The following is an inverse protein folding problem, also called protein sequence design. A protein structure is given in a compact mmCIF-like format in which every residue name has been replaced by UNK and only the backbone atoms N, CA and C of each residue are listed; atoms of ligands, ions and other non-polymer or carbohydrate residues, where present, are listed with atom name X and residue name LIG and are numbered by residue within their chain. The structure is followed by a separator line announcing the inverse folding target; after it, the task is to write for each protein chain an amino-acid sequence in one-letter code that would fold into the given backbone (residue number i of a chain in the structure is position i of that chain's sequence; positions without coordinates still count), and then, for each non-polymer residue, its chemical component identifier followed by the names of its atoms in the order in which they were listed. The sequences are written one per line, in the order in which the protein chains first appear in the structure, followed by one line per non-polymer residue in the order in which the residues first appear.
data_IF_449899501263
#
_entry.id   IF_449899501263
#
_cell.length_a   1.000
_cell.length_b   1.000
_cell.length_c   1.000
_cell.angle_alpha   90.00
_cell.angle_beta   90.00
_cell.angle_gamma   90.00
#
_symmetry.space_group_name_H-M   'P 1'
#
loop_
_entity.id
_entity.type
_entity.pdbx_description
1 polymer ?
#
# COMPACT_ATOMS: atom_id res chain seq x y z
N UNK A 1 18.00 56.22 17.79
CA UNK A 1 17.32 54.67 18.25
C UNK A 1 16.72 54.37 16.92
N UNK A 2 17.56 53.26 16.34
CA UNK A 2 17.39 53.00 15.47
C UNK A 2 16.36 52.03 15.48
N UNK A 3 15.03 52.07 14.56
CA UNK A 3 13.76 50.75 14.83
C UNK A 3 14.35 49.97 13.44
N UNK A 4 15.36 48.44 13.33
CA UNK A 4 15.14 48.21 12.15
C UNK A 4 13.92 47.05 12.22
N UNK A 5 13.16 46.91 11.26
CA UNK A 5 12.05 45.96 11.36
C UNK A 5 12.47 44.75 10.66
N UNK A 6 13.01 43.77 11.20
CA UNK A 6 12.94 42.68 10.51
C UNK A 6 11.96 42.19 9.71
N UNK A 7 12.06 41.77 8.10
CA UNK A 7 11.81 41.44 7.29
C UNK A 7 12.08 39.71 7.59
N UNK A 8 10.86 39.19 8.44
CA UNK A 8 10.70 37.70 7.72
C UNK A 8 10.47 37.22 6.76
N UNK A 9 11.59 36.46 6.34
CA UNK A 9 11.55 35.57 5.10
C UNK A 9 10.70 34.60 5.51
N UNK A 10 9.62 34.14 4.73
CA UNK A 10 8.97 32.50 4.71
C UNK A 10 9.79 31.88 4.00
N UNK A 11 10.16 30.94 4.64
CA UNK A 11 11.09 30.10 3.35
C UNK A 11 9.71 29.20 3.18
N UNK A 12 9.12 29.17 1.90
CA UNK A 12 8.53 28.32 1.27
C UNK A 12 9.43 27.00 1.24
N UNK A 13 9.35 26.32 1.47
CA UNK A 13 10.20 24.57 1.38
C UNK A 13 8.75 24.37 0.61
N UNK A 14 9.01 24.46 -0.94
CA UNK A 14 8.69 23.27 -2.10
C UNK A 14 9.12 21.94 -1.67
N UNK A 15 8.27 21.08 -1.07
CA UNK A 15 8.65 19.69 -0.72
C UNK A 15 8.75 19.14 -2.32
N UNK A 16 9.80 18.56 -2.51
CA UNK A 16 9.74 18.19 -4.10
C UNK A 16 9.14 16.88 -3.75
N UNK A 17 8.06 16.39 -4.28
CA UNK A 17 7.67 15.33 -4.99
C UNK A 17 8.65 14.18 -4.83
N UNK A 18 8.95 13.36 -4.27
CA UNK A 18 9.84 11.86 -4.04
C UNK A 18 9.64 11.26 -5.56
N UNK A 19 10.73 10.84 -5.89
CA UNK A 19 10.43 9.95 -7.54
C UNK A 19 11.04 8.81 -6.99
N UNK A 20 9.70 8.18 -6.59
CA UNK A 20 9.82 6.49 -6.70
C UNK A 20 10.21 5.64 -7.38
N UNK A 21 10.24 5.79 -8.80
CA UNK A 21 10.71 4.97 -9.66
C UNK A 21 12.35 5.71 -9.83
N UNK A 22 12.65 6.85 -9.51
CA UNK A 22 14.26 7.25 -9.43
C UNK A 22 15.16 6.04 -8.18
N UNK A 23 14.06 6.28 -7.08
CA UNK A 23 14.25 5.67 -5.96
C UNK A 23 15.25 4.09 -6.12
N UNK A 24 13.87 3.08 -6.54
CA UNK A 24 13.24 2.10 -6.12
C UNK A 24 13.10 1.31 -7.77
N UNK A 25 13.35 2.01 -9.04
CA UNK A 25 13.25 1.37 -10.02
C UNK A 25 14.10 0.10 -10.51
N UNK A 26 15.57 0.13 -9.62
CA UNK A 26 16.14 -0.65 -9.69
C UNK A 26 16.05 -2.69 -9.38
N UNK A 27 14.71 -2.28 -8.74
CA UNK A 27 14.25 -3.42 -8.43
C UNK A 27 13.22 -4.14 -9.73
N UNK A 28 13.83 -3.61 -10.75
CA UNK A 28 12.39 -4.00 -12.05
C UNK A 28 11.02 -3.60 -12.03
N UNK A 29 10.71 -3.41 -10.67
CA UNK A 29 8.79 -2.56 -10.35
C UNK A 29 8.69 -1.79 -10.56
N UNK A 30 7.45 -1.57 -11.46
CA UNK A 30 7.06 -0.05 -11.87
C UNK A 30 6.30 0.81 -9.67
N UNK A 31 7.50 2.00 -9.79
CA UNK A 31 6.93 2.57 -8.74
C UNK A 31 6.45 3.67 -8.58
N UNK A 32 5.26 4.00 -7.87
CA UNK A 32 4.55 5.76 -7.94
C UNK A 32 4.23 6.28 -6.42
N UNK A 33 4.59 7.34 -6.58
CA UNK A 33 4.33 8.10 -5.09
C UNK A 33 2.97 8.67 -5.12
N UNK A 34 2.78 7.84 -3.69
CA UNK A 34 0.92 8.47 -3.22
C UNK A 34 1.38 9.27 -2.45
N UNK A 35 1.18 10.60 -2.36
CA UNK A 35 1.27 11.78 -1.24
C UNK A 35 0.91 11.84 -0.31
N UNK A 36 -0.51 11.04 0.11
CA UNK A 36 -1.53 11.05 1.53
C UNK A 36 -2.49 12.03 0.90
N UNK A 37 -3.41 11.48 2.05
CA UNK A 37 -4.43 12.43 2.33
C UNK A 37 -4.52 12.58 3.82
N UNK A 38 -6.16 12.96 4.49
CA UNK A 38 -6.06 12.84 5.96
C UNK A 38 -6.04 11.78 6.60
N UNK A 39 -6.18 10.50 6.29
CA UNK A 39 -6.45 9.44 6.82
C UNK A 39 -4.91 8.20 6.13
N UNK A 40 -4.40 8.78 5.25
CA UNK A 40 -3.35 7.90 4.64
C UNK A 40 -1.75 8.58 4.50
N UNK A 41 -1.08 8.25 4.84
CA UNK A 41 0.09 8.62 5.16
C UNK A 41 0.97 8.41 3.26
N UNK A 42 1.57 9.50 3.13
CA UNK A 42 2.39 9.66 2.13
C UNK A 42 3.31 8.49 1.72
N UNK A 43 3.59 7.76 0.43
CA UNK A 43 4.53 5.91 0.58
C UNK A 43 4.86 6.09 -0.93
N UNK A 44 5.38 4.89 -1.24
CA UNK A 44 5.88 4.46 -2.49
C UNK A 44 5.38 3.56 -2.85
N UNK A 45 4.61 2.79 -3.51
CA UNK A 45 3.91 1.74 -3.88
C UNK A 45 4.29 1.13 -5.26
N UNK A 46 4.86 -0.16 -5.06
CA UNK A 46 5.56 -0.64 -6.08
C UNK A 46 4.44 -1.88 -6.83
N UNK A 47 4.02 -1.84 -7.75
CA UNK A 47 3.46 -2.89 -8.80
C UNK A 47 3.90 -4.23 -9.43
N UNK A 48 3.44 -5.44 -8.84
CA UNK A 48 4.39 -6.50 -9.88
C UNK A 48 3.48 -6.96 -10.75
N UNK A 49 3.27 -7.32 -11.88
CA UNK A 49 2.13 -7.98 -12.66
C UNK A 49 3.17 -9.55 -12.76
N UNK A 50 3.51 -10.47 -12.42
CA UNK A 50 3.72 -12.13 -12.20
C UNK A 50 2.82 -12.54 -12.09
N UNK A 51 2.42 -13.70 -13.33
CA UNK A 51 2.25 -14.59 -13.07
C UNK A 51 2.04 -15.72 -12.39
N UNK A 52 3.76 -16.02 -12.07
CA UNK A 52 4.34 -16.99 -11.96
C UNK A 52 4.46 -16.40 -10.03
N UNK A 53 4.07 -15.27 -10.05
CA UNK A 53 4.22 -14.97 -8.08
C UNK A 53 2.60 -15.46 -7.71
N UNK A 54 2.46 -16.16 -7.56
CA UNK A 54 1.53 -16.88 -6.89
C UNK A 54 1.87 -17.51 -5.02
N UNK A 55 1.60 -16.03 -4.22
CA UNK A 55 1.91 -16.90 -2.97
C UNK A 55 0.55 -17.71 -2.34
N UNK A 56 0.52 -19.22 -2.51
CA UNK A 56 -0.52 -19.54 -0.93
C UNK A 56 -0.62 -18.75 -0.42
N UNK A 57 0.43 -18.42 0.85
CA UNK A 57 0.25 -17.79 1.90
C UNK A 57 0.77 -16.56 1.97
N UNK A 58 0.17 -15.99 3.61
CA UNK A 58 0.90 -14.24 3.61
C UNK A 58 2.17 -14.31 4.15
N UNK A 59 3.07 -15.29 4.46
CA UNK A 59 4.32 -15.40 4.38
C UNK A 59 4.98 -15.22 3.31
N UNK A 60 4.74 -16.22 1.94
CA UNK A 60 5.25 -15.95 0.69
C UNK A 60 4.96 -14.70 -0.11
N UNK A 61 4.15 -13.66 0.65
CA UNK A 61 3.41 -12.34 -0.30
C UNK A 61 4.75 -11.71 0.93
N UNK A 62 4.90 -11.76 1.75
CA UNK A 62 5.96 -10.90 2.62
C UNK A 62 7.14 -11.44 2.43
N UNK A 63 7.55 -12.57 2.22
CA UNK A 63 8.93 -12.80 1.33
C UNK A 63 8.91 -12.18 0.12
N UNK A 64 8.15 -12.08 -0.57
CA UNK A 64 7.93 -11.56 -1.92
C UNK A 64 8.60 -10.04 -2.35
N UNK A 65 7.80 -9.37 -1.17
CA UNK A 65 8.07 -8.00 -1.16
C UNK A 65 9.21 -8.02 -0.04
N UNK A 66 9.24 -8.73 0.96
CA UNK A 66 11.23 -8.37 1.20
C UNK A 66 12.29 -8.50 0.30
N UNK A 67 12.48 -9.51 -0.24
CA UNK A 67 13.08 -10.19 -1.19
C UNK A 67 13.32 -9.37 -2.91
N UNK A 68 12.04 -8.91 -3.55
CA UNK A 68 12.07 -8.81 -4.52
C UNK A 68 11.76 -6.73 -4.50
N UNK A 69 11.71 -6.44 -3.08
CA UNK A 69 11.27 -4.69 -3.16
C UNK A 69 13.10 -4.22 -2.19
N UNK A 70 12.93 -2.54 -1.99
CA UNK A 70 14.14 -2.38 -1.48
C UNK A 70 13.59 -2.48 0.43
N UNK A 71 14.89 -2.60 0.96
CA UNK A 71 14.70 -2.75 2.85
C UNK A 71 13.96 -2.06 3.25
N UNK A 72 12.67 -3.12 4.07
CA UNK A 72 11.34 -2.43 4.71
C UNK A 72 10.31 -2.43 3.61
N UNK A 73 10.27 -3.00 2.35
CA UNK A 73 9.35 -3.45 1.22
C UNK A 73 8.12 -4.08 2.46
N UNK A 74 6.77 -3.91 2.42
CA UNK A 74 5.61 -4.88 2.66
C UNK A 74 4.70 -4.42 1.45
N UNK A 75 3.60 -5.62 1.80
CA UNK A 75 3.16 -5.69 0.90
C UNK A 75 1.86 -4.63 1.28
N UNK A 76 1.45 -3.77 0.23
CA UNK A 76 0.26 -2.34 0.48
C UNK A 76 -0.97 -2.99 1.26
N UNK A 77 -1.36 -2.08 1.98
CA UNK A 77 -2.22 -1.45 3.28
C UNK A 77 -3.53 -0.52 2.24
N UNK A 78 -4.26 -0.13 2.46
CA UNK A 78 -5.04 1.05 2.05
C UNK A 78 -5.94 1.44 2.97
N UNK A 79 -5.89 3.21 3.04
CA UNK A 79 -6.39 3.44 4.63
C UNK A 79 -7.04 4.95 3.90
N UNK A 80 -7.36 5.01 2.76
CA UNK A 80 -8.51 5.38 1.93
C UNK A 80 -9.25 5.27 0.57
N UNK A 81 -9.91 5.82 0.71
CA UNK A 81 -10.58 5.49 -1.04
C UNK A 81 -10.09 6.96 -1.83
N UNK A 82 -9.30 7.61 -1.56
CA UNK A 82 -8.55 8.40 -2.36
C UNK A 82 -7.49 7.63 -2.94
N UNK A 83 -6.41 7.09 -2.00
CA UNK A 83 -5.51 6.22 -2.04
C UNK A 83 -5.51 4.83 -3.10
N UNK A 84 -7.34 4.31 -2.57
CA UNK A 84 -7.54 2.75 -3.42
C UNK A 84 -7.65 4.07 -4.96
N UNK A 85 -8.74 4.48 -4.65
CA UNK A 85 -8.90 5.22 -6.27
C UNK A 85 -7.39 5.66 -7.24
N UNK A 86 -6.51 6.33 -6.36
CA UNK A 86 -5.23 6.59 -6.77
C UNK A 86 -4.34 5.22 -7.78
N UNK A 87 -4.45 4.27 -6.74
CA UNK A 87 -3.64 3.37 -7.30
C UNK A 87 -4.31 2.34 -8.39
N UNK A 88 -5.48 2.06 -8.06
CA UNK A 88 -6.51 1.31 -9.06
C UNK A 88 -6.83 2.40 -10.25
N UNK A 89 -5.95 2.27 -11.03
CA UNK A 89 -6.02 2.91 -12.73
C UNK A 89 -5.31 2.03 -13.12
N UNK A 90 -5.60 2.05 -14.54
CA UNK A 90 -5.05 0.79 -15.76
C UNK A 90 -3.39 1.35 -16.31
N UNK A 91 -3.29 2.51 -15.46
CA UNK A 91 -1.60 3.24 -15.75
C UNK A 91 -0.71 2.59 -14.50
N UNK A 92 -1.20 2.33 -13.27
CA UNK A 92 -0.27 1.98 -12.34
C UNK A 92 -0.62 0.70 -11.79
N UNK A 93 -2.36 0.15 -11.71
CA UNK A 93 -2.24 -1.67 -11.55
C UNK A 93 -2.15 -2.48 -12.56
N UNK A 94 -3.23 -1.62 -13.45
CA UNK A 94 -2.89 -2.41 -15.05
C UNK A 94 -3.52 -4.03 -15.02
N UNK A 95 -2.81 -4.64 -15.82
CA UNK A 95 -3.43 -6.14 -15.80
C UNK A 95 -2.65 -6.86 -14.21
N UNK A 96 -1.95 -6.06 -13.54
CA UNK A 96 -1.95 -6.94 -11.93
C UNK A 96 -3.62 -6.72 -10.98
N UNK A 97 -4.27 -6.38 -11.92
CA UNK A 97 -5.44 -7.02 -11.05
C UNK A 97 -6.19 -7.90 -11.30
N UNK A 98 -6.96 -9.04 -10.43
CA UNK A 98 -6.57 -8.42 -8.71
C UNK A 98 -5.59 -8.61 -8.13
N UNK A 99 -4.81 -7.91 -7.44
CA UNK A 99 -3.33 -7.90 -6.56
C UNK A 99 -3.73 -8.41 -5.74
N UNK A 100 -2.41 -9.33 -4.85
CA UNK A 100 -2.29 -9.44 -3.67
C UNK A 100 -1.77 -8.16 -2.54
N UNK A 101 -2.66 -8.11 -1.52
CA UNK A 101 -2.42 -7.00 -0.43
C UNK A 101 -1.98 -7.21 0.67
N UNK A 102 -1.97 -6.49 1.91
CA UNK A 102 -1.57 -6.98 3.30
C UNK A 102 -2.60 -7.52 3.99
N UNK A 103 -3.73 -7.46 3.24
CA UNK A 103 -4.92 -7.70 4.72
C UNK A 103 -5.17 -9.05 4.34
N UNK A 104 -5.40 -9.41 6.30
CA UNK A 104 -5.75 -11.23 5.91
C UNK A 104 -6.67 -11.21 7.37
N UNK A 105 -7.42 -12.35 7.55
CA UNK A 105 -8.11 -12.90 8.79
C UNK A 105 -7.59 -13.48 9.35
N UNK A 106 -7.13 -12.96 11.04
CA UNK A 106 -7.16 -14.31 11.70
C UNK A 106 -7.88 -14.56 12.68
N UNK A 107 -8.24 -15.96 12.38
CA UNK A 107 -9.25 -17.17 12.47
C UNK A 107 -9.25 -17.22 13.86
N UNK A 108 -7.94 -17.06 15.20
CA UNK A 108 -7.94 -17.36 16.58
C UNK A 108 -8.96 -16.14 16.75
N UNK A 109 -8.13 -14.92 16.76
CA UNK A 109 -8.72 -14.25 17.57
C UNK A 109 -10.31 -13.67 16.79
N UNK A 110 -10.45 -13.91 15.69
CA UNK A 110 -11.80 -13.29 14.55
C UNK A 110 -11.44 -12.34 14.01
N UNK A 111 -10.07 -11.32 13.67
CA UNK A 111 -10.36 -10.00 13.50
C UNK A 111 -9.43 -9.74 12.33
N UNK A 112 -9.84 -8.89 11.55
CA UNK A 112 -8.94 -8.48 10.37
C UNK A 112 -7.92 -7.29 10.40
N UNK A 113 -6.85 -7.33 9.88
CA UNK A 113 -5.88 -7.13 9.87
C UNK A 113 -4.58 -6.91 9.04
N UNK A 114 -3.96 -5.34 8.94
CA UNK A 114 -2.99 -5.39 7.83
C UNK A 114 -1.71 -6.06 8.52
N UNK A 115 -1.12 -6.87 7.63
CA UNK A 115 0.23 -7.09 7.76
C UNK A 115 1.23 -6.66 8.73
N UNK A 116 1.32 -5.57 7.93
CA UNK A 116 2.11 -3.90 8.31
C UNK A 116 1.81 -3.66 9.52
N UNK A 117 1.04 -3.92 10.65
CA UNK A 117 0.57 -3.72 11.92
C UNK A 117 -0.43 -2.21 11.64
N UNK A 118 -0.41 -1.44 10.63
CA UNK A 118 -1.33 -0.28 10.85
C UNK A 118 -2.57 -0.90 10.84
N UNK A 119 -3.51 -0.02 11.13
CA UNK A 119 -5.26 -0.11 11.33
C UNK A 119 -5.90 -0.29 10.61
N UNK A 120 -6.91 -0.91 10.76
CA UNK A 120 -7.88 -1.31 9.43
C UNK A 120 -9.26 -0.42 9.36
N UNK A 121 -8.36 0.87 8.98
CA UNK A 121 -9.67 1.65 8.99
C UNK A 121 -10.30 2.34 7.47
N UNK A 122 -9.83 1.34 6.55
CA UNK A 122 -10.34 1.53 5.41
C UNK A 122 -10.17 -0.27 4.55
N UNK A 123 -11.87 -0.19 4.51
CA UNK A 123 -11.81 -1.54 3.57
C UNK A 123 -13.02 -1.51 2.91
N UNK A 124 -12.09 -1.62 1.15
CA UNK A 124 -12.78 -1.91 0.16
C UNK A 124 -13.12 -3.50 -0.56
N UNK A 125 -14.41 -3.86 0.49
CA UNK A 125 -14.83 -5.46 0.04
C UNK A 125 -16.09 -5.51 -0.47
N UNK A 126 -17.21 -6.12 -0.86
CA UNK A 126 -18.04 -6.93 -1.11
C UNK A 126 -18.53 -7.83 0.57
N UNK A 127 -18.83 -6.66 1.55
CA UNK A 127 -19.06 -7.33 2.87
C UNK A 127 -19.98 -7.95 2.77
N UNK A 128 -20.96 -8.40 1.69
CA UNK A 128 -22.09 -9.21 1.91
C UNK A 128 -22.24 -10.97 1.74
N UNK A 129 -20.61 -10.99 2.33
CA UNK A 129 -20.51 -12.86 2.45
C UNK A 129 -20.44 -12.67 3.83
N UNK A 130 -21.11 -13.95 4.47
CA UNK A 130 -20.96 -14.22 6.01
C UNK A 130 -19.46 -15.03 5.95
N UNK A 131 -19.15 -15.55 4.42
CA UNK A 131 -17.61 -16.28 4.61
C UNK A 131 -17.00 -15.91 3.90
N UNK A 132 -15.81 -15.50 4.63
CA UNK A 132 -14.82 -14.00 4.35
C UNK A 132 -13.78 -15.24 3.09
N UNK A 133 -14.41 -16.23 2.45
CA UNK A 133 -13.36 -17.44 2.23
C UNK A 133 -14.10 -18.01 0.39
N UNK A 134 -14.92 -17.96 0.48
CA UNK A 134 -15.32 -18.25 -0.82
C UNK A 134 -15.96 -17.08 -2.01
N UNK A 135 -16.25 -15.64 -1.19
CA UNK A 135 -16.44 -14.66 -2.83
C UNK A 135 -16.36 -13.33 -2.15
N UNK A 136 -15.05 -13.07 -1.49
CA UNK A 136 -14.16 -11.76 -1.87
C UNK A 136 -12.67 -11.65 -2.67
N UNK A 137 -13.34 -12.36 -4.14
CA UNK A 137 -12.57 -12.64 -5.43
C UNK A 137 -11.96 -11.32 -5.94
N UNK A 138 -12.14 -9.99 -4.87
CA UNK A 138 -11.24 -8.76 -5.44
C UNK A 138 -10.77 -8.60 -4.42
N UNK A 139 -9.52 -8.69 -3.99
CA UNK A 139 -8.53 -8.58 -3.55
C UNK A 139 -8.32 -9.07 -2.38
N UNK A 140 -7.40 -10.73 -2.62
CA UNK A 140 -8.01 -11.57 -1.71
C UNK A 140 -7.21 -11.17 -0.14
N UNK A 141 -7.69 -12.24 0.31
CA UNK A 141 -7.56 -12.65 2.10
C UNK A 141 -6.51 -13.82 1.59
N UNK A 142 -5.57 -14.41 2.96
CA UNK A 142 -5.34 -15.15 3.16
C UNK A 142 -5.96 -15.78 4.29
N UNK A 143 -6.07 -17.38 4.34
CA UNK A 143 -6.72 -17.40 5.55
C UNK A 143 -5.80 -18.47 6.82
N UNK A 144 -5.46 -17.84 7.67
CA UNK A 144 -3.83 -18.20 8.50
C UNK A 144 -4.36 -19.08 9.68
N UNK A 145 -4.45 -20.46 9.45
CA UNK A 145 -4.53 -21.27 10.89
C UNK A 145 -3.19 -21.54 11.27
N UNK A 146 -2.98 -20.87 12.13
CA UNK A 146 -1.55 -20.97 13.48
C UNK A 146 -1.93 -22.58 14.05
#
# INVERSE_FOLDING_TARGET
MTSGSTTSSASSTTTAIPDCQAAYGQFGIGWTYWPGDATSEPGCFGVVDDANVASPDVQGIKDFCTNGGPPGATPASFHSQAQYDFLNTPTRLGSAAPAWLNLYYDMTTGVLMWIDGSPVDYIRAPLTSTDPTTTMQGWFFDVITL
#
